data_IF_819498650780
#
_entry.id   IF_819498650780
#
_cell.length_a   1.000
_cell.length_b   1.000
_cell.length_c   1.000
_cell.angle_alpha   90.00
_cell.angle_beta   90.00
_cell.angle_gamma   90.00
#
_symmetry.space_group_name_H-M   'P 1'
#
loop_
_entity.id
_entity.type
_entity.pdbx_description
1 polymer ?
#
# COMPACT_ATOMS: atom_id res chain seq x y z
N UNK A 1 18.01 -4.95 -24.84
CA UNK A 1 17.90 -3.84 -23.35
C UNK A 1 16.07 -3.50 -23.41
N UNK A 2 16.03 -3.14 -24.75
CA UNK A 2 14.43 -2.25 -24.53
C UNK A 2 13.54 -3.39 -23.80
N UNK A 3 13.46 -4.71 -24.64
CA UNK A 3 12.46 -5.68 -23.90
C UNK A 3 12.35 -5.50 -22.07
N UNK A 4 13.72 -5.44 -21.98
CA UNK A 4 13.16 -5.62 -20.30
C UNK A 4 13.39 -4.29 -19.62
N UNK A 5 13.19 -3.38 -20.11
CA UNK A 5 12.61 -1.62 -19.75
C UNK A 5 11.01 -2.04 -20.30
N UNK A 6 10.77 -2.38 -21.21
CA UNK A 6 9.20 -2.69 -21.44
C UNK A 6 9.04 -3.74 -20.39
N UNK A 7 9.17 -4.93 -19.79
CA UNK A 7 8.59 -5.43 -18.50
C UNK A 7 9.05 -4.61 -17.54
N UNK A 8 9.54 -3.72 -17.06
CA UNK A 8 10.03 -3.63 -15.71
C UNK A 8 9.21 -2.35 -15.88
N UNK A 9 8.22 -1.63 -16.93
CA UNK A 9 7.24 -0.75 -16.31
C UNK A 9 6.22 -0.97 -16.54
N UNK A 10 5.97 -2.12 -17.45
CA UNK A 10 4.43 -3.27 -16.82
C UNK A 10 4.60 -3.38 -15.49
N UNK A 11 5.74 -4.26 -15.27
CA UNK A 11 5.62 -4.86 -13.59
C UNK A 11 4.95 -3.47 -12.86
N UNK A 12 5.97 -2.51 -12.81
CA UNK A 12 5.56 -1.35 -12.13
C UNK A 12 4.72 -0.75 -12.17
N UNK A 13 4.03 -0.24 -13.44
CA UNK A 13 2.60 -0.31 -13.79
C UNK A 13 1.67 -0.94 -12.78
N UNK A 14 1.85 -2.60 -13.06
CA UNK A 14 0.45 -3.63 -12.65
C UNK A 14 0.99 -3.34 -11.02
N UNK A 15 1.96 -3.37 -10.60
CA UNK A 15 2.19 -3.45 -8.92
C UNK A 15 1.80 -1.99 -8.20
N UNK A 16 1.84 -0.64 -9.14
CA UNK A 16 1.00 0.51 -8.50
C UNK A 16 -0.31 0.26 -8.77
N UNK A 17 -0.95 -0.60 -9.65
CA UNK A 17 -2.19 -0.23 -9.77
C UNK A 17 -2.71 -1.07 -8.11
N UNK A 18 -2.36 -2.59 -8.06
CA UNK A 18 -2.93 -3.15 -7.24
C UNK A 18 -2.70 -2.68 -5.91
N UNK A 19 -1.80 -1.83 -5.42
CA UNK A 19 -1.31 -0.83 -4.61
C UNK A 19 -2.71 -0.53 -4.03
N UNK A 20 -2.82 0.57 -4.97
CA UNK A 20 -3.89 1.54 -5.04
C UNK A 20 -5.60 0.72 -5.17
N UNK A 21 -5.75 -0.34 -5.92
CA UNK A 21 -7.16 -1.04 -5.76
C UNK A 21 -6.98 -1.90 -4.32
N UNK A 22 -6.23 -2.12 -3.83
CA UNK A 22 -6.05 -2.92 -2.84
C UNK A 22 -6.64 -1.81 -1.68
N UNK A 23 -5.74 -0.54 -1.51
CA UNK A 23 -6.26 0.49 -0.30
C UNK A 23 -7.32 0.70 -0.93
N UNK A 24 -7.85 1.02 -2.05
CA UNK A 24 -9.78 1.36 -2.00
C UNK A 24 -10.26 0.32 -1.61
N UNK A 25 -10.19 -1.30 -2.08
CA UNK A 25 -10.84 -2.04 -1.65
C UNK A 25 -10.67 -2.25 0.07
N UNK A 26 -10.11 -2.10 0.49
CA UNK A 26 -9.89 -1.92 1.89
C UNK A 26 -10.52 -1.38 2.79
N UNK A 27 -10.25 0.43 2.18
CA UNK A 27 -11.35 1.55 2.81
C UNK A 27 -12.88 0.58 2.76
N UNK A 28 -13.29 0.26 1.36
CA UNK A 28 -14.99 -0.14 1.45
C UNK A 28 -15.25 -0.99 2.60
N UNK A 29 -14.44 -2.22 2.68
CA UNK A 29 -14.43 -3.40 3.27
C UNK A 29 -14.53 -2.79 5.02
N UNK A 30 -13.10 -1.84 5.22
CA UNK A 30 -13.63 -1.61 6.69
C UNK A 30 -14.84 -0.75 6.83
N UNK A 31 -15.39 -0.07 6.09
CA UNK A 31 -16.93 0.69 6.04
C UNK A 31 -18.14 -0.04 6.17
N UNK A 32 -17.94 -1.38 5.70
CA UNK A 32 -18.84 -2.80 5.90
C UNK A 32 -18.71 -3.41 6.81
N UNK A 33 -17.54 -3.88 7.33
CA UNK A 33 -17.00 -3.93 9.11
C UNK A 33 -17.54 -3.41 9.89
N UNK A 34 -17.52 -2.05 10.09
CA UNK A 34 -18.17 -0.93 10.64
C UNK A 34 -19.61 -1.29 10.81
N UNK A 35 -20.23 -1.25 9.01
CA UNK A 35 -21.61 -1.28 9.43
C UNK A 35 -22.38 -2.74 9.72
N UNK A 36 -21.74 -3.48 9.19
CA UNK A 36 -22.46 -4.59 10.32
C UNK A 36 -22.06 -4.95 11.62
N UNK A 37 -21.35 -4.76 12.78
CA UNK A 37 -20.62 -4.59 13.81
C UNK A 37 -21.24 -3.97 14.82
N UNK A 38 -21.92 -2.38 14.04
CA UNK A 38 -23.05 -1.56 14.28
C UNK A 38 -24.38 -2.16 14.47
N UNK A 39 -25.08 -3.29 13.71
CA UNK A 39 -26.21 -3.40 13.59
C UNK A 39 -26.13 -5.19 14.57
N UNK A 40 -24.99 -5.50 14.61
CA UNK A 40 -25.23 -6.90 15.45
C UNK A 40 -24.56 -6.76 17.33
N UNK A 41 -23.88 -5.71 17.02
CA UNK A 41 -23.20 -5.57 18.59
C UNK A 41 -23.95 -4.16 19.15
N UNK A 42 -23.09 -2.78 18.82
CA UNK A 42 -24.44 -2.08 19.40
C UNK A 42 -23.95 -0.77 18.76
N UNK A 43 -25.05 0.25 18.48
CA UNK A 43 -25.19 1.60 17.68
C UNK A 43 -23.57 2.20 17.92
N UNK A 44 -22.76 2.88 17.50
CA UNK A 44 -21.23 3.43 17.06
C UNK A 44 -20.46 2.67 18.17
N UNK A 45 -20.68 0.92 17.99
CA UNK A 45 -19.31 -0.02 18.29
C UNK A 45 -18.16 0.50 17.75
N UNK A 46 -18.06 0.64 16.53
CA UNK A 46 -16.46 1.17 15.58
C UNK A 46 -17.06 2.25 14.87
N UNK A 47 -16.16 2.99 15.12
CA UNK A 47 -16.01 4.11 14.41
C UNK A 47 -15.12 4.27 13.15
N UNK A 48 -15.61 4.87 11.99
CA UNK A 48 -15.65 4.33 10.49
C UNK A 48 -14.32 4.77 10.56
N UNK A 49 -13.48 4.71 9.34
CA UNK A 49 -12.23 5.08 8.32
C UNK A 49 -12.54 6.71 8.48
N UNK A 50 -11.76 7.47 8.98
CA UNK A 50 -11.16 8.58 8.97
C UNK A 50 -9.84 8.73 8.30
N UNK A 51 -9.89 9.06 7.39
CA UNK A 51 -8.74 9.72 6.37
C UNK A 51 -7.31 10.46 7.36
N UNK A 52 -8.08 11.61 8.37
CA UNK A 52 -7.44 11.62 9.61
C UNK A 52 -6.27 11.22 10.54
N UNK A 53 -6.78 9.85 10.50
CA UNK A 53 -6.54 9.12 11.99
C UNK A 53 -6.04 7.75 11.25
N UNK A 54 -4.93 8.11 9.71
CA UNK A 54 -4.03 6.65 9.44
C UNK A 54 -3.49 5.93 10.42
N UNK A 55 -2.73 6.67 11.04
CA UNK A 55 -1.49 6.20 12.13
C UNK A 55 -2.10 5.19 12.95
N UNK A 56 -3.61 4.91 13.10
CA UNK A 56 -4.21 4.26 14.23
C UNK A 56 -4.47 2.36 13.71
N UNK A 57 -3.86 1.82 12.33
CA UNK A 57 -4.29 1.22 11.55
C UNK A 57 -3.17 0.08 11.25
N UNK A 58 -3.10 -0.87 11.62
CA UNK A 58 -2.06 -1.62 11.45
C UNK A 58 -2.02 -1.87 9.77
N UNK A 59 -2.83 -2.07 8.89
CA UNK A 59 -2.75 -1.68 7.39
C UNK A 59 -1.81 -0.29 6.87
N UNK A 60 -1.23 0.74 7.58
CA UNK A 60 -1.08 1.96 7.26
C UNK A 60 0.37 1.83 7.57
N UNK A 61 0.83 0.60 8.66
CA UNK A 61 2.26 0.42 9.24
C UNK A 61 2.49 -0.50 7.96
N UNK A 62 1.55 -1.38 7.19
CA UNK A 62 1.94 -2.33 6.54
C UNK A 62 2.32 -1.23 4.93
N UNK A 63 1.47 -0.21 4.47
CA UNK A 63 1.39 0.46 3.81
C UNK A 63 3.32 1.40 4.14
N UNK A 64 3.78 1.86 5.00
CA UNK A 64 4.58 2.27 5.49
C UNK A 64 5.55 1.51 5.05
N UNK A 65 5.49 0.22 5.54
CA UNK A 65 6.66 -0.34 5.41
C UNK A 65 7.00 -1.16 3.88
N UNK A 66 5.80 -1.39 2.94
CA UNK A 66 6.12 -0.68 1.72
C UNK A 66 7.06 0.23 0.97
N UNK A 67 6.76 1.43 1.44
CA UNK A 67 6.93 2.45 1.00
C UNK A 67 8.47 2.67 1.27
N UNK A 68 8.85 2.25 2.81
CA UNK A 68 10.41 2.35 3.13
C UNK A 68 11.09 1.40 2.93
N UNK A 69 10.76 -0.15 2.42
CA UNK A 69 11.13 -0.91 1.79
C UNK A 69 11.67 -0.54 0.33
N UNK A 70 10.54 0.00 -0.48
CA UNK A 70 10.45 0.58 -1.49
C UNK A 70 11.92 1.51 -1.87
N UNK A 71 12.16 2.62 -0.85
CA UNK A 71 12.95 3.81 -1.07
C UNK A 71 14.43 2.82 -0.53
N UNK A 72 14.35 1.98 0.70
CA UNK A 72 15.90 1.89 0.85
C UNK A 72 16.26 0.67 -0.59
N UNK A 73 15.43 0.25 -1.30
CA UNK A 73 16.36 -0.82 -2.23
C UNK A 73 16.58 0.07 -3.23
N UNK A 74 15.87 1.52 -3.69
CA UNK A 74 16.19 2.15 -4.88
C UNK A 74 17.55 2.87 -4.04
N UNK A 75 17.53 3.63 -3.02
CA UNK A 75 18.85 3.95 -2.92
C UNK A 75 19.90 2.92 -2.88
N UNK A 76 19.84 1.68 -1.83
CA UNK A 76 20.74 0.39 -2.16
C UNK A 76 21.23 0.43 -3.93
N UNK A 77 19.93 0.08 -4.49
CA UNK A 77 20.30 -0.20 -6.01
C UNK A 77 20.98 1.34 -6.79
N UNK A 78 21.30 2.79 -6.11
CA UNK A 78 21.58 3.63 -6.55
C UNK A 78 23.09 3.83 -6.09
N UNK A 79 23.64 3.30 -5.06
CA UNK A 79 24.71 3.31 -4.30
C UNK A 79 25.33 2.29 -4.24
N UNK A 80 25.07 1.26 -4.65
CA UNK A 80 25.75 -0.08 -5.08
C UNK A 80 26.03 -0.73 -6.16
N UNK A 81 24.66 -0.48 -6.78
CA UNK A 81 24.12 -1.28 -8.37
C UNK A 81 24.62 -1.04 -9.41
N UNK A 82 24.19 0.81 -9.55
CA UNK A 82 24.84 1.31 -10.26
C UNK A 82 25.94 2.27 -10.53
N UNK A 83 27.09 1.78 -9.60
CA UNK A 83 28.13 2.39 -10.21
C UNK A 83 28.87 0.84 -10.17
N UNK A 84 29.05 -0.05 -9.90
CA UNK A 84 29.65 -1.05 -10.37
C UNK A 84 29.09 -1.76 -11.87
N UNK A 85 28.09 -0.96 -12.35
CA UNK A 85 27.52 -1.36 -13.86
C UNK A 85 28.08 -0.38 -14.54
N UNK A 86 29.12 0.56 -14.34
CA UNK A 86 30.45 1.32 -15.27
C UNK A 86 31.75 0.68 -15.15
#
# INVERSE_FOLDING_TARGET
MIGLLILATVVAAFTSMLIVVGALAWLDYRNEECDITDQIVAPGFRKRPNPGNLFRWYETYLLLFILASVITMWVLAGIFLLPAMR
#
